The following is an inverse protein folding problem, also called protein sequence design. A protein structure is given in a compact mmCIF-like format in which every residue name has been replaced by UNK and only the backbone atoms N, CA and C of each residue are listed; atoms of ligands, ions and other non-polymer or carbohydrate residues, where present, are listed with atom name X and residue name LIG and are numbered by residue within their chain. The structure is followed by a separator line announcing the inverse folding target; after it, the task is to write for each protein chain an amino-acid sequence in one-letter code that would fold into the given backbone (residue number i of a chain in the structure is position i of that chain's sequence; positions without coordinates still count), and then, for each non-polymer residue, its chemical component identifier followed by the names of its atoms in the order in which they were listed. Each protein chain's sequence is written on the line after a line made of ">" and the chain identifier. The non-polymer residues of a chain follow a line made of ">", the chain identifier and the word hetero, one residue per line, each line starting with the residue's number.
data_IF_053087029754
#
_entry.id   IF_053087029754
#
_cell.length_a   1.000
_cell.length_b   1.000
_cell.length_c   1.000
_cell.angle_alpha   90.00
_cell.angle_beta   90.00
_cell.angle_gamma   90.00
#
_symmetry.space_group_name_H-M   'P 1'
#
loop_
_entity.id
_entity.type
_entity.pdbx_description
1 polymer ?
#
# COMPACT_ATOMS: atom_id res chain seq x y z
N UNK A 1 35.02 32.59 -8.46
CA UNK A 1 34.43 32.57 -8.35
C UNK A 1 33.38 31.98 -9.32
N UNK A 2 32.95 30.77 -9.16
CA UNK A 2 32.39 29.89 -9.64
C UNK A 2 32.32 29.80 -11.07
N UNK A 3 32.63 28.50 -11.73
CA UNK A 3 32.63 28.25 -13.59
C UNK A 3 31.26 28.02 -14.04
N UNK A 4 31.05 28.48 -15.33
CA UNK A 4 30.43 28.00 -16.58
C UNK A 4 30.51 26.23 -16.60
N UNK A 5 29.65 25.46 -17.25
CA UNK A 5 29.12 25.79 -18.96
C UNK A 5 28.19 24.53 -19.46
N UNK A 6 27.61 24.83 -19.58
CA UNK A 6 26.89 23.84 -20.48
C UNK A 6 27.23 23.12 -22.04
N UNK A 7 26.53 21.77 -21.92
CA UNK A 7 27.22 21.46 -23.86
C UNK A 7 26.46 20.09 -23.17
N UNK A 8 25.09 19.63 -24.02
CA UNK A 8 25.15 18.86 -25.00
C UNK A 8 25.90 17.19 -25.53
N UNK A 9 25.20 16.31 -25.49
CA UNK A 9 25.29 15.06 -25.53
C UNK A 9 25.15 14.32 -27.06
N UNK A 10 26.22 14.09 -27.87
CA UNK A 10 26.27 13.64 -29.21
C UNK A 10 27.59 12.26 -28.65
N UNK A 11 26.20 11.42 -28.94
CA UNK A 11 26.89 10.20 -28.40
C UNK A 11 27.91 9.33 -29.37
N UNK A 12 28.57 8.02 -28.87
CA UNK A 12 29.13 6.99 -29.54
C UNK A 12 30.01 5.85 -28.87
N UNK A 13 29.53 4.06 -29.22
CA UNK A 13 29.97 3.04 -28.80
C UNK A 13 31.89 2.66 -28.29
N UNK A 14 31.54 2.25 -27.77
CA UNK A 14 32.29 0.69 -27.75
C UNK A 14 33.59 0.37 -26.56
N UNK A 15 33.72 -0.51 -26.18
CA UNK A 15 34.65 -1.55 -25.62
C UNK A 15 35.24 -1.27 -24.15
N UNK A 16 34.99 -2.61 -23.65
CA UNK A 16 36.14 -3.09 -22.66
C UNK A 16 37.19 -2.85 -22.59
N UNK A 17 38.31 -3.09 -21.24
CA UNK A 17 38.67 -3.91 -20.90
C UNK A 17 38.85 -3.74 -18.94
N UNK A 18 38.83 -4.97 -18.47
CA UNK A 18 39.27 -5.15 -16.91
C UNK A 18 39.79 -4.08 -15.98
N UNK A 19 38.90 -4.62 -15.03
CA UNK A 19 39.73 -3.73 -13.20
C UNK A 19 38.64 -4.57 -12.71
N UNK A 20 39.53 -5.28 -11.40
CA UNK A 20 38.45 -6.09 -10.60
C UNK A 20 38.55 -4.97 -9.24
N UNK A 21 37.47 -5.06 -8.83
CA UNK A 21 37.29 -4.47 -7.44
C UNK A 21 35.68 -4.79 -6.67
N UNK A 22 35.50 -5.31 -5.99
CA UNK A 22 34.13 -6.23 -4.97
C UNK A 22 33.09 -4.54 -5.17
N UNK A 23 32.45 -4.14 -5.78
CA UNK A 23 31.28 -3.59 -5.59
C UNK A 23 30.23 -4.53 -5.02
N UNK A 24 30.29 -4.05 -3.72
CA UNK A 24 29.17 -4.72 -3.26
C UNK A 24 27.70 -5.30 -4.35
N UNK A 25 27.31 -6.46 -3.93
CA UNK A 25 26.14 -6.56 -4.38
C UNK A 25 24.99 -5.09 -3.43
N UNK A 26 24.75 -4.40 -3.97
CA UNK A 26 23.15 -3.76 -3.78
C UNK A 26 22.55 -4.92 -3.59
N UNK A 27 22.18 -5.48 -2.65
CA UNK A 27 21.11 -6.36 -2.82
C UNK A 27 19.87 -5.58 -2.74
N UNK A 28 19.06 -5.44 -3.72
CA UNK A 28 18.07 -4.71 -4.11
C UNK A 28 17.13 -4.59 -3.36
N UNK A 29 16.86 -4.42 -1.99
CA UNK A 29 16.11 -3.83 -1.27
C UNK A 29 14.32 -4.37 -1.95
N UNK A 30 13.61 -4.79 -2.16
CA UNK A 30 12.60 -5.06 -2.44
C UNK A 30 11.81 -4.35 -1.86
N UNK A 31 11.41 -2.95 -2.38
CA UNK A 31 10.14 -2.12 -2.20
C UNK A 31 8.52 -3.20 -2.26
N UNK A 32 8.25 -3.82 -1.38
CA UNK A 32 6.73 -4.73 -1.55
C UNK A 32 5.82 -3.56 -1.30
N UNK A 33 5.52 -2.52 -2.72
CA UNK A 33 4.45 -2.17 -2.68
C UNK A 33 3.79 -2.49 -3.27
N UNK A 34 2.52 -3.25 -2.40
CA UNK A 34 1.11 -3.51 -2.42
C UNK A 34 0.15 -2.48 -3.66
N UNK A 35 0.56 -2.73 -4.55
CA UNK A 35 -0.50 -1.68 -5.60
C UNK A 35 -1.92 -2.44 -5.38
N UNK A 36 -2.30 -1.88 -4.47
CA UNK A 36 -4.60 -1.60 -4.73
C UNK A 36 -5.17 -1.08 -5.65
N UNK A 37 -5.69 -2.61 -6.85
CA UNK A 37 -6.72 -1.31 -8.20
C UNK A 37 -7.24 -0.30 -7.25
N UNK A 38 -7.64 -0.15 -5.90
CA UNK A 38 -8.31 0.88 -5.56
C UNK A 38 -7.63 2.23 -4.98
N UNK A 39 -6.10 2.19 -5.50
CA UNK A 39 -5.49 3.06 -5.12
C UNK A 39 -6.68 4.78 -5.52
N UNK A 40 -7.12 5.33 -4.09
CA UNK A 40 -8.03 6.21 -4.45
C UNK A 40 -9.36 6.05 -3.76
N UNK A 41 -9.42 5.00 -3.30
CA UNK A 41 -11.03 5.31 -2.48
C UNK A 41 -10.83 5.91 -1.42
N UNK A 42 -12.03 7.02 -1.07
CA UNK A 42 -12.09 7.71 -0.10
C UNK A 42 -12.83 6.98 1.21
N UNK A 43 -12.38 6.39 2.14
CA UNK A 43 -12.73 5.54 3.36
C UNK A 43 -13.89 5.98 3.86
N UNK A 44 -14.23 7.52 3.33
CA UNK A 44 -15.75 8.27 4.25
C UNK A 44 -16.37 7.47 3.15
N UNK A 45 -16.28 7.72 1.17
CA UNK A 45 -16.86 6.90 0.77
C UNK A 45 -17.51 5.69 0.58
N UNK A 46 -16.95 4.93 1.11
CA UNK A 46 -16.87 3.68 1.58
C UNK A 46 -18.58 3.92 2.69
N UNK A 47 -18.66 4.66 3.21
CA UNK A 47 -19.62 4.23 4.42
C UNK A 47 -21.21 4.23 3.92
N UNK A 48 -21.78 2.83 4.17
CA UNK A 48 -22.90 2.51 4.02
C UNK A 48 -23.09 1.44 2.88
N UNK A 49 -21.87 1.23 1.64
CA UNK A 49 -21.70 0.58 0.99
C UNK A 49 -21.16 -1.16 1.70
N UNK A 50 -21.74 -2.02 1.10
CA UNK A 50 -21.48 -3.46 1.03
C UNK A 50 -20.19 -3.70 0.36
N UNK A 51 -19.09 -4.16 0.57
CA UNK A 51 -17.58 -4.44 0.28
C UNK A 51 -17.13 -5.43 0.57
N UNK A 52 -16.99 -6.29 -0.24
CA UNK A 52 -15.91 -7.11 -0.36
C UNK A 52 -14.36 -6.85 -0.23
N UNK A 53 -13.65 -7.36 1.41
CA UNK A 53 -12.65 -7.20 1.87
C UNK A 53 -11.55 -8.19 2.08
N UNK A 54 -10.26 -8.21 1.78
CA UNK A 54 -9.09 -8.82 2.36
C UNK A 54 -8.64 -8.35 3.52
N UNK A 55 -8.58 -9.32 4.40
CA UNK A 55 -7.81 -8.67 6.09
C UNK A 55 -6.79 -9.58 6.17
N UNK A 56 -5.61 -9.11 6.27
CA UNK A 56 -3.88 -10.20 6.88
C UNK A 56 -4.06 -9.96 8.15
N UNK A 57 -4.31 -10.83 8.51
CA UNK A 57 -4.56 -10.97 10.48
C UNK A 57 -3.02 -10.68 10.93
N UNK A 58 -2.62 -9.79 12.01
CA UNK A 58 -0.96 -9.42 12.49
C UNK A 58 -0.44 -10.73 12.73
N UNK A 59 -1.49 -11.81 13.07
CA UNK A 59 -0.78 -13.06 13.87
C UNK A 59 -1.11 -14.06 13.82
N UNK A 60 -1.62 -14.61 12.14
CA UNK A 60 -2.00 -15.42 11.40
C UNK A 60 -1.33 -15.09 9.89
N UNK A 61 -0.85 -16.07 9.21
CA UNK A 61 -0.38 -16.06 8.07
C UNK A 61 -1.78 -16.73 7.15
N UNK A 62 -2.80 -16.30 7.67
CA UNK A 62 -3.95 -16.30 7.11
C UNK A 62 -4.66 -14.91 6.19
N UNK A 63 -4.92 -14.77 5.41
CA UNK A 63 -5.88 -14.27 4.30
C UNK A 63 -6.89 -14.24 4.89
N UNK A 64 -7.83 -13.51 5.58
CA UNK A 64 -9.36 -13.38 5.57
C UNK A 64 -10.00 -12.71 4.30
N UNK A 65 -11.14 -13.26 3.75
CA UNK A 65 -11.46 -12.48 2.75
C UNK A 65 -13.51 -13.26 2.84
N UNK A 66 -14.23 -11.69 3.38
CA UNK A 66 -15.38 -11.65 3.21
C UNK A 66 -15.99 -10.56 2.89
N UNK A 67 -17.68 -10.30 2.74
CA UNK A 67 -18.26 -9.88 2.46
C UNK A 67 -18.55 -9.25 3.97
N UNK A 68 -18.91 -7.51 3.96
CA UNK A 68 -19.60 -7.04 5.09
C UNK A 68 -19.78 -5.58 4.53
N UNK A 69 -20.55 -4.71 5.16
CA UNK A 69 -21.36 -3.43 5.23
C UNK A 69 -19.99 -2.70 5.82
N UNK A 70 -19.70 -1.25 5.33
CA UNK A 70 -18.75 -0.14 6.35
C UNK A 70 -19.99 0.64 6.78
N UNK A 71 -19.85 0.24 8.56
CA UNK A 71 -20.92 1.14 9.22
C UNK A 71 -20.35 2.38 9.57
N UNK A 72 -18.96 2.84 9.92
CA UNK A 72 -18.41 3.96 10.54
C UNK A 72 -16.91 3.79 9.88
N UNK A 73 -16.77 5.14 9.99
CA UNK A 73 -14.84 5.52 9.63
C UNK A 73 -14.25 6.10 10.98
N UNK A 74 -13.12 5.63 11.75
CA UNK A 74 -12.59 6.68 12.52
C UNK A 74 -11.72 6.85 12.05
N UNK A 75 -11.44 8.47 12.12
CA UNK A 75 -9.79 8.92 11.49
C UNK A 75 -8.72 8.75 12.47
N UNK A 76 -7.74 8.68 11.93
CA UNK A 76 -7.01 8.48 13.12
C UNK A 76 -6.15 10.17 13.23
N UNK A 77 -5.51 9.75 14.11
CA UNK A 77 -4.66 10.79 14.55
C UNK A 77 -2.73 10.74 14.99
N UNK A 78 -2.04 10.94 13.70
CA UNK A 78 -0.96 10.37 13.26
C UNK A 78 -0.09 10.71 14.13
N UNK A 79 -0.31 11.92 14.72
CA UNK A 79 0.52 12.86 15.72
C UNK A 79 0.61 12.21 16.66
N UNK A 80 -0.21 11.21 17.26
CA UNK A 80 -0.37 10.15 18.40
C UNK A 80 -0.39 8.92 17.95
N UNK A 81 0.13 8.46 16.37
CA UNK A 81 0.16 7.15 16.23
C UNK A 81 -0.68 6.44 16.27
N UNK A 82 -2.29 6.97 16.09
CA UNK A 82 -3.55 6.35 15.86
C UNK A 82 -3.68 5.87 14.68
N UNK A 83 -4.11 5.07 13.89
CA UNK A 83 -4.27 4.73 12.26
C UNK A 83 -5.71 5.00 12.10
N UNK A 84 -5.72 5.10 11.26
CA UNK A 84 -7.72 5.56 10.47
C UNK A 84 -7.83 3.86 10.52
N UNK A 85 -9.49 3.81 11.16
CA UNK A 85 -9.66 2.46 11.13
C UNK A 85 -11.24 2.53 10.55
N UNK A 86 -11.48 1.36 9.68
CA UNK A 86 -13.53 1.05 9.67
C UNK A 86 -13.56 0.15 10.40
N UNK A 87 -15.07 0.60 10.84
CA UNK A 87 -15.99 -0.65 11.72
C UNK A 87 -16.63 -1.32 9.70
N UNK A 88 -16.57 -2.53 10.30
CA UNK A 88 -17.53 -3.69 9.53
C UNK A 88 -18.47 -4.66 9.82
N UNK A 89 -19.20 -4.58 9.41
CA UNK A 89 -20.13 -5.49 10.45
C UNK A 89 -20.41 -6.46 8.97
N UNK A 90 -19.74 -7.95 9.15
CA UNK A 90 -19.86 -8.92 8.65
C UNK A 90 -20.92 -9.76 7.85
N UNK A 91 -20.96 -10.09 7.21
CA UNK A 91 -22.54 -10.91 5.92
C UNK A 91 -22.59 -11.69 7.27
N UNK A 92 -21.76 -12.25 7.90
CA UNK A 92 -21.80 -13.91 8.03
C UNK A 92 -22.32 -13.69 9.82
N UNK A 93 -23.38 -12.52 10.37
CA UNK A 93 -23.39 -12.15 11.45
C UNK A 93 -22.78 -12.32 12.70
N UNK A 94 -21.52 -12.38 12.42
CA UNK A 94 -20.54 -11.99 13.55
C UNK A 94 -20.71 -10.55 13.73
N UNK A 95 -19.95 -10.08 15.09
CA UNK A 95 -19.68 -8.93 15.42
C UNK A 95 -18.91 -7.66 14.68
N UNK A 96 -19.59 -6.63 14.79
CA UNK A 96 -19.06 -5.60 14.06
C UNK A 96 -17.49 -5.34 14.74
N UNK A 97 -16.41 -5.44 13.40
CA UNK A 97 -15.30 -5.04 14.35
C UNK A 97 -14.54 -3.97 13.40
N UNK A 98 -13.33 -3.24 13.90
CA UNK A 98 -12.64 -2.09 13.59
C UNK A 98 -11.65 -2.45 13.38
N UNK A 99 -11.06 -2.32 12.10
CA UNK A 99 -10.29 -3.07 11.01
C UNK A 99 -9.26 -1.52 10.43
N UNK A 100 -7.90 -2.03 10.75
CA UNK A 100 -7.35 -0.54 10.18
C UNK A 100 -7.20 -0.62 9.09
N UNK A 101 -7.61 0.65 8.10
CA UNK A 101 -7.19 0.94 6.34
C UNK A 101 -5.85 0.54 6.24
N UNK A 102 -4.94 0.01 6.93
CA UNK A 102 -3.37 -0.38 6.08
C UNK A 102 -3.66 -1.84 6.32
N UNK A 103 -4.39 -2.63 6.69
CA UNK A 103 -4.27 -3.93 6.90
C UNK A 103 -5.87 -4.61 6.27
N UNK A 104 -6.88 -3.42 5.32
CA UNK A 104 -7.62 -4.20 4.40
C UNK A 104 -7.20 -3.66 3.00
N UNK A 105 -7.58 -4.84 2.22
CA UNK A 105 -7.79 -4.60 0.85
C UNK A 105 -9.21 -4.66 0.49
N UNK A 106 -9.69 -4.03 -0.09
CA UNK A 106 -10.99 -3.63 -0.95
C UNK A 106 -10.93 -4.47 -1.95
N UNK A 107 -11.70 -5.12 -2.09
CA UNK A 107 -11.65 -6.48 -3.35
C UNK A 107 -13.06 -5.58 -4.50
N UNK A 108 -14.12 -5.49 -4.26
CA UNK A 108 -15.13 -4.85 -4.64
C UNK A 108 -15.91 -4.10 -3.59
N UNK A 109 -16.74 -2.83 -4.30
CA UNK A 109 -17.72 -2.34 -3.74
C UNK A 109 -18.70 -2.88 -4.57
N UNK A 110 -20.31 -2.43 -3.90
CA UNK A 110 -21.39 -2.90 -4.47
C UNK A 110 -22.07 -1.29 -3.86
N UNK A 111 -23.06 -1.56 -4.79
CA UNK A 111 -23.78 -0.13 -5.26
C UNK A 111 -25.36 -0.07 -4.32
#
# INVERSE_FOLDING_TARGET
>A
MAYLHSTQTTGSTQSHPFGILPQALTQGEKISCSFSPFSGLDPVGLLGRHVHVQHDQEYSAQVLRYGAVVVAFQAGAPGYGIESQLLLRPDDGSDDEYVPVSALTVLAVFS
#
